data_IF_123578938105
#
_entry.id   IF_123578938105
#
_cell.length_a   1.000
_cell.length_b   1.000
_cell.length_c   1.000
_cell.angle_alpha   90.00
_cell.angle_beta   90.00
_cell.angle_gamma   90.00
#
_symmetry.space_group_name_H-M   'P 1'
#
loop_
_entity.id
_entity.type
_entity.pdbx_description
1 polymer ?
#
# COMPACT_ATOMS: atom_id res chain seq x y z
N UNK A 1 5.51 -16.95 8.17
CA UNK A 1 4.88 -18.32 9.22
C UNK A 1 3.94 -19.62 7.98
N UNK A 2 2.85 -18.81 8.05
CA UNK A 2 1.38 -19.34 7.13
C UNK A 2 2.24 -20.10 5.51
N UNK A 3 2.83 -18.79 4.93
CA UNK A 3 3.10 -19.39 3.60
C UNK A 3 4.53 -20.34 3.65
N UNK A 4 5.40 -20.33 4.93
CA UNK A 4 6.31 -21.54 4.79
C UNK A 4 5.52 -23.18 5.19
N UNK A 5 4.31 -22.74 5.60
CA UNK A 5 3.69 -24.07 6.00
C UNK A 5 2.79 -24.39 5.04
N UNK A 6 2.07 -23.37 4.31
CA UNK A 6 1.41 -24.04 2.76
C UNK A 6 2.47 -24.79 2.14
N UNK A 7 3.47 -24.47 1.57
CA UNK A 7 4.35 -24.99 0.78
C UNK A 7 5.11 -26.08 1.68
N UNK A 8 4.60 -26.78 2.64
CA UNK A 8 5.14 -28.08 3.30
C UNK A 8 6.79 -27.50 3.52
N UNK A 9 7.18 -26.20 3.89
CA UNK A 9 8.17 -26.25 4.22
C UNK A 9 8.48 -25.82 5.86
N UNK A 10 9.76 -25.70 6.64
CA UNK A 10 9.63 -25.87 7.82
C UNK A 10 9.25 -24.40 8.24
N UNK A 11 9.07 -23.67 9.63
CA UNK A 11 8.80 -22.57 9.99
C UNK A 11 10.26 -22.08 10.19
N UNK A 12 11.14 -22.59 11.33
CA UNK A 12 12.33 -21.87 11.69
C UNK A 12 13.19 -21.24 10.09
N UNK A 13 13.90 -20.20 10.89
CA UNK A 13 13.96 -19.45 9.93
C UNK A 13 13.76 -18.96 8.63
N UNK A 14 12.33 -18.55 8.92
CA UNK A 14 11.30 -18.61 7.53
C UNK A 14 11.88 -16.86 7.33
N UNK A 15 12.46 -16.18 8.09
CA UNK A 15 13.28 -14.53 8.13
C UNK A 15 14.13 -14.70 6.60
N UNK A 16 14.98 -15.61 6.85
CA UNK A 16 16.19 -16.08 6.18
C UNK A 16 16.09 -16.37 4.60
N UNK A 17 17.06 -15.13 3.65
CA UNK A 17 16.63 -15.26 2.51
C UNK A 17 17.21 -16.49 1.79
N UNK A 18 17.50 -17.41 2.30
CA UNK A 18 17.75 -18.92 1.80
C UNK A 18 16.71 -19.69 2.14
N UNK A 19 15.44 -19.32 2.90
CA UNK A 19 14.37 -20.46 3.01
C UNK A 19 13.68 -20.29 1.84
N UNK A 20 13.00 -21.71 1.36
CA UNK A 20 11.91 -21.75 0.23
C UNK A 20 11.00 -20.95 0.33
N UNK A 21 10.49 -20.19 1.19
CA UNK A 21 9.05 -19.32 1.02
C UNK A 21 10.02 -17.83 0.50
N UNK A 22 11.13 -17.75 1.15
CA UNK A 22 11.50 -15.70 0.65
C UNK A 22 11.92 -16.41 -0.67
N UNK A 23 12.34 -17.87 -1.30
CA UNK A 23 12.45 -17.50 -2.88
C UNK A 23 11.49 -17.35 -3.34
N UNK A 24 10.20 -18.03 -3.43
CA UNK A 24 9.04 -17.75 -3.65
C UNK A 24 8.30 -16.52 -3.70
N UNK A 25 8.68 -15.80 -2.49
CA UNK A 25 8.38 -14.35 -2.32
C UNK A 25 9.36 -13.42 -3.44
N UNK A 26 10.64 -13.47 -3.54
CA UNK A 26 11.63 -13.01 -4.30
C UNK A 26 11.02 -12.80 -5.61
N UNK A 27 10.37 -14.39 -6.12
CA UNK A 27 10.01 -14.27 -7.75
C UNK A 27 8.63 -14.00 -7.97
N UNK A 28 7.93 -13.65 -6.88
CA UNK A 28 6.96 -13.03 -7.02
C UNK A 28 6.64 -11.54 -7.27
N UNK A 29 7.42 -11.22 -6.45
CA UNK A 29 8.12 -9.80 -6.27
C UNK A 29 8.66 -9.21 -7.91
N UNK A 30 10.21 -10.05 -8.10
CA UNK A 30 10.38 -9.75 -9.53
C UNK A 30 9.54 -9.87 -10.62
N UNK A 31 8.26 -10.88 -10.51
CA UNK A 31 7.62 -11.06 -11.62
C UNK A 31 6.31 -9.79 -11.75
N UNK A 32 5.85 -9.45 -10.63
CA UNK A 32 4.86 -8.49 -10.31
C UNK A 32 5.54 -6.90 -10.57
N UNK A 33 6.85 -6.87 -10.38
CA UNK A 33 7.38 -5.31 -10.15
C UNK A 33 7.85 -5.25 -11.88
N UNK A 34 7.80 -6.29 -12.66
CA UNK A 34 8.71 -6.31 -14.14
C UNK A 34 9.95 -5.63 -13.86
N UNK A 35 10.96 -5.85 -12.85
CA UNK A 35 12.35 -5.39 -12.90
C UNK A 35 13.05 -6.60 -12.88
N UNK A 36 14.62 -6.51 -13.42
CA UNK A 36 15.51 -7.95 -13.06
C UNK A 36 15.99 -7.45 -11.92
N UNK A 37 16.39 -8.53 -11.68
CA UNK A 37 16.68 -8.72 -10.11
C UNK A 37 17.53 -8.33 -9.36
N UNK A 38 18.69 -7.37 -10.16
CA UNK A 38 19.48 -6.61 -10.15
C UNK A 38 18.80 -5.53 -9.76
N UNK A 39 17.56 -5.28 -9.94
CA UNK A 39 17.57 -3.60 -10.40
C UNK A 39 16.11 -3.90 -8.43
N UNK A 40 16.41 -4.70 -7.66
CA UNK A 40 15.54 -4.97 -6.73
C UNK A 40 16.29 -5.40 -5.09
N UNK A 41 16.61 -4.40 -4.30
CA UNK A 41 17.40 -4.78 -3.08
C UNK A 41 16.71 -5.67 -2.25
N UNK A 42 16.99 -6.21 -0.97
CA UNK A 42 16.33 -6.60 -0.11
C UNK A 42 17.18 -6.68 0.89
N UNK A 43 16.29 -6.23 1.97
CA UNK A 43 17.08 -5.50 3.38
C UNK A 43 15.76 -6.57 4.40
N UNK A 44 16.81 -6.86 5.66
CA UNK A 44 15.99 -7.64 6.84
C UNK A 44 15.46 -6.21 7.56
N UNK A 45 14.45 -6.34 7.74
CA UNK A 45 13.85 -5.18 8.48
C UNK A 45 13.10 -5.79 9.84
N UNK A 46 12.62 -5.24 10.78
CA UNK A 46 11.57 -5.93 11.99
C UNK A 46 10.56 -6.53 11.83
N UNK A 47 10.27 -6.98 10.20
CA UNK A 47 8.72 -7.90 10.20
C UNK A 47 9.45 -9.00 10.18
N UNK A 48 10.32 -9.56 10.12
CA UNK A 48 10.81 -10.92 9.80
C UNK A 48 10.47 -11.45 8.43
N UNK A 49 10.41 -10.97 7.51
CA UNK A 49 10.31 -11.29 5.56
C UNK A 49 11.08 -9.77 5.53
N UNK A 50 12.00 -10.23 4.35
CA UNK A 50 12.54 -9.74 3.69
C UNK A 50 11.96 -8.99 2.70
N UNK A 51 12.00 -7.67 3.29
CA UNK A 51 11.51 -6.49 2.93
C UNK A 51 12.29 -5.83 1.10
N UNK A 52 11.41 -5.91 0.03
CA UNK A 52 11.70 -5.41 -1.48
C UNK A 52 12.17 -4.25 -1.21
N UNK A 53 12.92 -3.46 -1.26
CA UNK A 53 13.23 -2.13 -2.23
C UNK A 53 13.57 -2.41 -3.42
N UNK A 54 12.50 -0.78 -3.94
CA UNK A 54 12.39 -1.31 -5.26
C UNK A 54 12.44 0.17 -5.73
N UNK A 55 11.99 0.69 -7.02
CA UNK A 55 11.40 2.55 -7.34
C UNK A 55 10.52 2.66 -7.00
N UNK A 56 9.87 3.65 -6.20
CA UNK A 56 8.38 4.13 -6.35
C UNK A 56 7.59 3.78 -7.05
N UNK A 57 8.15 4.26 -8.64
CA UNK A 57 7.05 3.69 -9.42
C UNK A 57 6.54 2.39 -9.66
N UNK A 58 7.77 1.40 -9.92
CA UNK A 58 7.21 0.19 -9.66
C UNK A 58 6.62 -0.58 -8.47
N UNK A 59 6.98 0.27 -7.56
CA UNK A 59 5.99 0.20 -6.14
C UNK A 59 4.09 0.15 -6.41
N UNK A 60 4.37 1.67 -6.84
CA UNK A 60 3.06 1.91 -7.42
C UNK A 60 2.57 1.25 -8.29
N UNK A 61 2.91 0.77 -9.78
CA UNK A 61 2.21 -0.34 -10.18
C UNK A 61 1.84 -1.57 -9.83
N UNK A 62 2.61 -1.70 -8.69
CA UNK A 62 2.18 -3.52 -8.24
C UNK A 62 1.23 -3.05 -7.68
N UNK A 63 1.11 -2.04 -6.74
CA UNK A 63 -0.33 -1.66 -6.10
C UNK A 63 -1.30 -1.45 -7.22
N UNK A 64 -0.85 -0.65 -7.99
CA UNK A 64 -2.20 -0.66 -8.92
C UNK A 64 -2.86 -2.35 -10.02
N UNK A 65 -1.96 -2.98 -10.00
CA UNK A 65 -1.91 -4.12 -10.47
C UNK A 65 -3.26 -5.34 -9.41
N UNK A 66 -3.13 -4.84 -7.86
CA UNK A 66 -3.71 -5.98 -7.41
C UNK A 66 -5.43 -5.00 -7.39
N UNK A 67 -5.55 -4.02 -7.22
CA UNK A 67 -6.93 -2.93 -7.51
C UNK A 67 -7.37 -3.87 -8.70
N UNK A 68 -6.36 -3.51 -9.95
CA UNK A 68 -7.23 -3.83 -11.64
C UNK A 68 -7.29 -5.31 -11.40
N UNK A 69 -6.34 -6.32 -10.79
CA UNK A 69 -7.51 -7.34 -10.53
C UNK A 69 -8.53 -7.49 -9.89
N UNK A 70 -8.96 -7.14 -9.38
CA UNK A 70 -10.46 -7.30 -8.77
C UNK A 70 -11.12 -6.30 -9.38
N UNK A 71 -10.70 -5.23 -10.58
CA UNK A 71 -11.96 -4.57 -11.07
C UNK A 71 -12.09 -5.87 -12.31
N UNK A 72 -11.09 -6.56 -13.08
CA UNK A 72 -11.46 -7.71 -14.31
C UNK A 72 -11.86 -8.81 -14.03
N UNK A 73 -11.47 -9.20 -13.10
CA UNK A 73 -12.38 -10.54 -12.10
C UNK A 73 -13.65 -10.00 -11.77
N UNK A 74 -14.30 -9.06 -11.13
CA UNK A 74 -15.63 -8.57 -10.63
C UNK A 74 -16.15 -7.61 -11.98
N UNK A 75 -15.36 -8.18 -13.42
CA UNK A 75 -16.44 -7.60 -14.46
C UNK A 75 -16.59 -9.06 -15.33
N UNK A 76 -16.05 -10.33 -14.77
CA UNK A 76 -16.28 -11.33 -15.38
C UNK A 76 -15.08 -11.75 -16.62
N UNK A 77 -14.38 -10.97 -16.34
CA UNK A 77 -13.30 -11.71 -17.96
C UNK A 77 -12.69 -12.90 -17.17
N UNK A 78 -12.49 -13.03 -18.62
CA UNK A 78 -11.36 -14.31 -18.59
C UNK A 78 -10.01 -14.09 -18.48
N UNK A 79 -9.47 -15.06 -17.20
CA UNK A 79 -8.40 -14.49 -16.45
C UNK A 79 -7.23 -15.57 -15.90
N UNK A 80 -6.21 -15.52 -15.80
CA UNK A 80 -4.96 -16.03 -15.25
C UNK A 80 -5.44 -16.62 -13.79
N UNK A 81 -5.39 -17.67 -13.43
CA UNK A 81 -5.08 -18.01 -12.13
C UNK A 81 -4.13 -16.82 -11.30
N UNK A 82 -3.14 -16.40 -11.28
CA UNK A 82 -2.27 -15.28 -10.97
C UNK A 82 -3.52 -14.03 -10.73
N UNK A 83 -4.15 -13.87 -11.94
CA UNK A 83 -5.03 -12.10 -11.35
C UNK A 83 -6.47 -13.00 -10.49
N UNK A 84 -6.55 -13.90 -10.66
CA UNK A 84 -7.33 -14.56 -9.32
C UNK A 84 -7.15 -14.10 -7.94
N UNK A 85 -6.08 -14.83 -8.18
CA UNK A 85 -5.73 -14.88 -6.14
C UNK A 85 -5.03 -13.27 -6.41
N UNK A 86 -4.64 -11.95 -6.71
CA UNK A 86 -4.47 -10.74 -6.85
C UNK A 86 -5.81 -10.22 -6.34
N UNK A 87 -6.90 -10.69 -7.14
CA UNK A 87 -8.34 -9.86 -7.00
C UNK A 87 -8.98 -10.57 -5.40
N UNK A 88 -8.49 -11.61 -5.01
CA UNK A 88 -8.77 -12.57 -4.06
C UNK A 88 -7.97 -11.47 -2.61
N UNK A 89 -6.46 -11.68 -3.05
CA UNK A 89 -5.91 -10.40 -1.91
C UNK A 89 -6.36 -8.91 -1.76
N UNK A 90 -6.85 -8.43 -3.11
CA UNK A 90 -7.73 -7.54 -2.92
C UNK A 90 -8.73 -7.23 -1.97
N UNK A 91 -9.14 -7.93 -2.56
CA UNK A 91 -10.80 -8.17 -1.70
C UNK A 91 -10.44 -8.42 -0.14
N UNK A 92 -9.73 -8.86 -0.17
CA UNK A 92 -9.56 -9.95 1.30
C UNK A 92 -8.97 -8.79 2.16
N UNK A 93 -8.19 -7.90 1.73
CA UNK A 93 -7.38 -6.57 2.38
C UNK A 93 -8.71 -5.78 2.54
N UNK A 94 -9.43 -5.56 1.12
CA UNK A 94 -10.11 -4.03 1.65
C UNK A 94 -11.28 -4.54 2.42
N UNK A 95 -11.95 -6.20 2.61
CA UNK A 95 -13.20 -6.57 3.30
C UNK A 95 -12.47 -6.65 4.85
N UNK A 96 -11.43 -6.63 4.98
CA UNK A 96 -10.77 -6.99 6.90
C UNK A 96 -10.01 -6.09 6.80
N UNK A 97 -10.06 -5.11 6.75
CA UNK A 97 -8.75 -4.29 7.22
C UNK A 97 -7.97 -4.31 8.66
N UNK A 98 -8.65 -4.41 9.19
CA UNK A 98 -8.14 -4.74 11.04
C UNK A 98 -7.38 -6.07 10.82
N UNK A 99 -7.28 -6.79 10.00
CA UNK A 99 -6.93 -8.32 10.04
C UNK A 99 -5.34 -8.11 9.07
N UNK A 100 -5.29 -6.89 8.12
CA UNK A 100 -4.26 -6.52 7.69
C UNK A 100 -3.14 -6.00 8.51
N UNK A 101 -3.60 -4.97 9.04
CA UNK A 101 -2.61 -4.27 10.30
C UNK A 101 -2.99 -4.37 11.43
N UNK A 102 -3.77 -4.12 11.87
CA UNK A 102 -4.51 -4.31 13.26
C UNK A 102 -5.60 -2.58 13.63
N UNK A 103 -5.95 -2.71 14.91
CA UNK A 103 -6.72 -1.71 14.89
C UNK A 103 -5.86 -0.16 15.25
N UNK A 104 -7.25 0.65 15.10
CA UNK A 104 -6.13 2.30 14.96
C UNK A 104 -5.50 2.34 13.92
N UNK A 105 -5.20 1.54 13.25
CA UNK A 105 -3.59 2.19 12.02
C UNK A 105 -3.70 2.71 10.93
N UNK A 106 -3.45 3.48 10.39
CA UNK A 106 -3.77 4.34 9.35
C UNK A 106 -4.16 3.27 8.23
N UNK A 107 -3.69 2.08 7.64
CA UNK A 107 -4.14 1.67 6.79
C UNK A 107 -4.99 0.45 6.97
N UNK A 108 -5.88 0.50 8.59
CA UNK A 108 -7.18 -0.03 8.64
C UNK A 108 -8.02 1.44 8.58
N UNK A 109 -7.65 2.56 8.95
CA UNK A 109 -8.59 3.54 8.66
C UNK A 109 -8.42 4.00 7.29
N UNK A 110 -7.79 3.52 6.66
CA UNK A 110 -7.82 4.33 5.42
C UNK A 110 -8.85 3.11 4.48
N UNK A 111 -8.58 1.84 4.70
CA UNK A 111 -9.41 1.20 3.98
C UNK A 111 -10.73 0.80 4.54
N UNK A 112 -11.07 1.04 5.66
CA UNK A 112 -12.58 1.21 5.94
C UNK A 112 -13.34 2.49 5.32
N UNK A 113 -12.19 3.78 5.47
CA UNK A 113 -12.97 5.03 4.94
C UNK A 113 -13.26 4.75 3.33
N UNK A 114 -12.99 4.29 2.40
CA UNK A 114 -12.80 3.90 1.02
C UNK A 114 -13.62 2.69 1.18
N UNK A 115 -14.30 1.99 1.80
CA UNK A 115 -15.02 1.01 1.34
C UNK A 115 -14.89 0.07 0.39
N UNK A 116 -13.58 -0.51 -0.12
CA UNK A 116 -13.37 -1.67 -0.97
C UNK A 116 -13.07 -0.68 -2.42
N UNK A 117 -12.42 0.75 -2.44
CA UNK A 117 -12.65 1.46 -3.64
C UNK A 117 -10.55 1.99 -3.47
N UNK A 118 -10.17 1.15 -2.64
CA UNK A 118 -8.54 0.56 -2.40
C UNK A 118 -8.51 0.17 -1.64
N UNK A 119 -7.11 -0.81 -1.48
CA UNK A 119 -6.09 -0.78 -0.47
C UNK A 119 -4.84 -0.34 -0.31
N UNK A 120 -4.49 -0.38 0.95
CA UNK A 120 -3.01 0.34 1.27
C UNK A 120 -2.39 -0.70 2.33
N UNK A 121 -0.90 -0.42 2.35
CA UNK A 121 -0.16 -0.94 3.45
C UNK A 121 1.14 -0.09 3.37
N UNK A 122 1.50 -0.37 4.69
CA UNK A 122 2.82 0.54 5.09
C UNK A 122 3.74 -0.47 4.71
N UNK A 123 4.85 -0.11 4.36
CA UNK A 123 6.13 -0.53 4.53
C UNK A 123 7.23 -0.28 5.72
N UNK A 124 8.60 -0.78 5.53
CA UNK A 124 9.57 -0.16 6.25
C UNK A 124 10.16 1.55 6.27
N UNK A 125 10.55 1.98 7.16
CA UNK A 125 10.99 3.41 7.15
C UNK A 125 9.95 4.09 6.05
N UNK A 126 8.89 4.78 7.13
CA UNK A 126 8.05 5.47 6.01
C UNK A 126 7.93 5.58 4.89
N UNK A 127 7.98 4.17 4.16
CA UNK A 127 7.24 3.40 2.62
C UNK A 127 5.83 3.27 2.74
N UNK A 128 5.22 3.65 1.94
CA UNK A 128 3.83 3.33 1.63
C UNK A 128 3.53 2.82 0.31
N UNK A 129 2.57 1.94 -0.54
CA UNK A 129 1.27 1.85 -1.57
C UNK A 129 0.23 1.84 -1.54
N UNK A 130 -0.53 2.66 -2.05
CA UNK A 130 -1.59 2.15 -2.12
C UNK A 130 -2.36 1.93 -3.62
N UNK A 131 -3.40 0.71 -3.91
CA UNK A 131 -3.77 0.39 -4.97
C UNK A 131 -5.42 1.15 -5.04
N UNK A 132 -5.50 1.39 -5.99
CA UNK A 132 -6.84 2.67 -6.05
C UNK A 132 -7.77 1.69 -7.16
N UNK A 133 -8.68 1.17 -7.35
CA UNK A 133 -9.67 0.81 -8.27
C UNK A 133 -9.79 2.06 -9.51
N UNK A 134 -10.61 1.02 -10.43
CA UNK A 134 -11.16 1.81 -11.79
C UNK A 134 -12.27 3.16 -11.17
N UNK A 135 -12.63 4.05 -11.60
CA UNK A 135 -13.72 4.71 -11.59
C UNK A 135 -13.47 6.30 -12.05
N UNK A 136 -14.77 7.03 -12.30
CA UNK A 136 -14.54 8.51 -12.68
C UNK A 136 -13.28 9.62 -12.51
N UNK A 137 -13.25 9.01 -11.03
CA UNK A 137 -11.77 10.30 -10.60
C UNK A 137 -10.61 9.26 -10.78
N UNK A 138 -10.48 8.37 -11.12
CA UNK A 138 -8.92 8.32 -12.09
C UNK A 138 -8.94 8.39 -13.61
N UNK A 139 -9.91 7.75 -14.01
CA UNK A 139 -10.00 8.78 -15.52
C UNK A 139 -10.29 9.90 -15.50
N UNK A 140 -10.09 10.79 -14.31
CA UNK A 140 -10.02 12.14 -14.27
C UNK A 140 -8.80 12.80 -14.54
N UNK A 141 -7.70 12.24 -14.04
CA UNK A 141 -6.49 11.79 -13.99
C UNK A 141 -5.62 11.20 -14.92
N UNK A 142 -6.13 10.96 -15.82
CA UNK A 142 -6.06 10.37 -17.30
C UNK A 142 -5.35 8.89 -17.33
N UNK A 143 -6.05 8.22 -16.22
CA UNK A 143 -6.16 6.71 -15.89
C UNK A 143 -6.30 5.89 -16.91
N UNK A 144 -6.43 4.97 -17.87
CA UNK A 144 -7.25 4.48 -18.48
C UNK A 144 -8.00 2.99 -17.77
N UNK A 145 -7.76 3.02 -16.61
CA UNK A 145 -8.35 1.97 -14.88
C UNK A 145 -7.92 2.35 -14.05
N UNK A 146 -7.79 0.89 -12.86
CA UNK A 146 -6.97 1.24 -11.87
C UNK A 146 -5.47 2.40 -11.51
N UNK A 147 -5.49 3.22 -10.69
CA UNK A 147 -3.79 3.46 -9.95
C UNK A 147 -3.38 3.27 -9.08
N UNK A 148 -2.20 3.73 -8.71
CA UNK A 148 -1.20 3.02 -7.29
C UNK A 148 -0.58 4.45 -7.46
N UNK A 149 -0.62 4.42 -5.71
CA UNK A 149 0.34 5.61 -5.44
C UNK A 149 1.21 5.34 -4.25
N UNK A 150 2.51 5.65 -4.86
CA UNK A 150 3.21 5.33 -3.70
C UNK A 150 4.32 6.52 -3.47
N UNK A 151 4.78 6.49 -1.96
CA UNK A 151 5.13 7.52 -1.37
C UNK A 151 6.51 6.79 -0.23
N UNK A 152 7.41 7.81 -0.27
CA UNK A 152 8.44 7.70 0.93
C UNK A 152 8.94 8.97 1.55
N UNK A 153 8.68 8.72 2.73
CA UNK A 153 9.24 9.95 3.59
C UNK A 153 10.92 9.58 4.00
N UNK A 154 12.15 10.49 3.54
CA UNK A 154 13.13 10.46 3.91
C UNK A 154 13.75 9.92 5.44
N UNK A 155 13.47 10.19 6.18
CA UNK A 155 13.79 10.09 7.51
C UNK A 155 12.82 9.26 8.14
N UNK A 156 12.06 8.67 7.52
CA UNK A 156 11.31 7.27 7.53
C UNK A 156 9.77 7.71 8.62
N UNK A 157 9.63 9.17 9.14
CA UNK A 157 8.53 9.41 9.63
C UNK A 157 7.32 9.05 8.98
N UNK A 158 6.59 8.11 10.38
CA UNK A 158 5.43 7.47 10.17
C UNK A 158 3.87 8.45 9.70
N UNK A 159 4.18 9.52 11.13
CA UNK A 159 2.97 10.87 11.29
C UNK A 159 2.87 11.51 10.03
N UNK A 160 4.29 12.17 9.50
CA UNK A 160 4.58 12.71 8.39
C UNK A 160 4.04 11.73 7.31
N UNK A 161 4.43 11.15 6.93
CA UNK A 161 3.87 9.73 5.71
C UNK A 161 2.39 9.84 5.38
N UNK A 162 2.10 9.24 6.90
CA UNK A 162 0.36 9.25 6.48
C UNK A 162 -0.64 10.75 6.23
N UNK A 163 0.24 11.73 7.15
CA UNK A 163 -0.38 12.96 7.12
C UNK A 163 0.14 13.35 5.30
N UNK A 164 0.56 13.18 4.43
CA UNK A 164 1.53 13.51 3.46
C UNK A 164 0.51 12.14 2.40
N UNK A 165 0.60 11.05 3.10
CA UNK A 165 -0.59 10.31 1.82
C UNK A 165 -2.25 10.69 1.89
N UNK A 166 -2.52 11.40 3.11
CA UNK A 166 -3.92 12.24 2.90
C UNK A 166 -4.47 13.29 2.52
N UNK A 167 -3.14 14.40 2.17
CA UNK A 167 -3.25 15.52 1.60
C UNK A 167 -3.18 14.56 -0.06
N UNK A 168 -2.45 13.90 -0.28
CA UNK A 168 -1.78 13.59 -1.92
C UNK A 168 -3.51 13.04 -2.21
N UNK A 169 -4.68 11.88 -1.56
CA UNK A 169 -5.50 11.47 -1.62
C UNK A 169 -6.73 12.58 -2.01
N UNK A 170 -6.88 13.72 -1.29
CA UNK A 170 -7.14 15.48 -1.00
C UNK A 170 -6.39 16.27 -2.44
N UNK A 171 -5.34 16.81 -3.14
CA UNK A 171 -5.44 16.89 -3.80
C UNK A 171 -5.92 16.15 -5.38
N UNK A 172 -5.89 14.64 -5.31
CA UNK A 172 -5.98 14.04 -6.44
C UNK A 172 -7.96 13.73 -6.48
N UNK A 173 -8.55 13.96 -5.19
CA UNK A 173 -9.59 14.18 -4.89
C UNK A 173 -10.55 12.86 -5.19
N UNK A 174 -9.42 11.73 -4.59
CA UNK A 174 -9.94 10.30 -4.80
C UNK A 174 -11.06 10.33 -3.57
N UNK A 175 -11.69 9.54 -4.05
CA UNK A 175 -12.92 9.18 -2.81
C UNK A 175 -14.12 10.74 -2.16
N UNK A 176 -15.04 10.11 -1.88
CA UNK A 176 -15.79 11.56 -1.65
C UNK A 176 -15.39 12.28 -0.63
N UNK A 177 -15.54 13.96 -0.19
CA UNK A 177 -15.29 14.91 0.72
C UNK A 177 -14.87 13.53 1.79
N UNK A 178 -16.74 13.12 2.46
CA UNK A 178 -16.97 12.54 3.52
C UNK A 178 -15.72 11.41 3.41
N UNK A 179 -15.13 10.75 2.74
CA UNK A 179 -14.47 9.55 2.60
C UNK A 179 -12.69 9.79 3.04
N UNK A 180 -12.41 11.46 2.56
CA UNK A 180 -11.09 11.75 2.73
C UNK A 180 -11.18 12.77 4.06
N UNK A 181 -12.33 13.14 4.85
CA UNK A 181 -12.33 13.68 6.30
C UNK A 181 -12.53 12.67 7.16
N UNK A 182 -12.87 11.40 7.04
CA UNK A 182 -12.41 10.21 7.99
C UNK A 182 -10.74 10.30 7.84
N UNK A 183 -10.01 10.52 7.35
CA UNK A 183 -8.33 10.70 7.67
C UNK A 183 -8.18 11.91 8.61
N UNK A 184 -9.02 12.96 8.63
CA UNK A 184 -8.56 14.25 9.38
C UNK A 184 -7.58 14.14 10.99
N UNK A 185 -7.49 13.29 11.30
CA UNK A 185 -7.31 12.23 12.60
C UNK A 185 -5.85 12.16 12.55
N UNK A 186 -5.26 12.35 11.21
CA UNK A 186 -4.04 11.75 10.49
C UNK A 186 -3.40 13.01 9.72
N UNK A 187 -4.19 13.37 8.82
CA UNK A 187 -4.11 14.51 8.26
C UNK A 187 -3.65 15.74 8.34
N UNK A 188 -4.54 15.93 9.74
CA UNK A 188 -4.65 17.49 10.21
C UNK A 188 -3.90 17.44 11.55
N UNK A 189 -3.04 16.53 12.42
CA UNK A 189 -2.53 16.20 13.20
C UNK A 189 -1.55 17.26 14.32
N UNK A 190 -1.83 18.06 15.13
CA UNK A 190 -2.12 19.20 16.26
C UNK A 190 -0.08 18.32 16.53
N UNK A 191 0.59 18.65 16.69
CA UNK A 191 1.87 18.85 17.61
C UNK A 191 2.30 19.21 18.77
N UNK A 192 2.08 18.37 19.72
CA UNK A 192 2.02 18.83 21.05
C UNK A 192 2.88 18.26 21.86
N UNK A 193 3.30 18.85 23.29
CA UNK A 193 4.40 18.74 23.50
C UNK A 193 3.98 17.98 25.12
N UNK A 194 4.93 17.36 25.95
CA UNK A 194 4.66 16.20 26.79
C UNK A 194 3.13 16.78 27.51
N UNK A 195 3.37 18.07 28.32
CA UNK A 195 2.27 18.45 28.59
C UNK A 195 0.36 18.29 28.06
N UNK A 196 0.89 18.13 26.67
CA UNK A 196 -0.46 18.63 26.14
C UNK A 196 -0.61 19.55 25.15
N UNK A 197 0.39 20.33 25.40
CA UNK A 197 -0.42 22.14 24.79
C UNK A 197 0.24 21.91 23.34
N UNK A 198 -1.15 22.57 22.54
CA UNK A 198 -0.03 22.54 20.93
C UNK A 198 0.79 23.49 21.01
N UNK A 199 1.72 23.11 20.50
CA UNK A 199 2.96 23.44 19.84
C UNK A 199 3.61 23.81 18.32
N UNK A 200 2.56 22.98 17.65
CA UNK A 200 2.50 23.16 15.95
C UNK A 200 1.80 22.51 14.96
N UNK A 201 1.84 22.64 14.27
CA UNK A 201 0.89 21.81 13.47
C UNK A 201 1.57 21.40 12.02
N UNK A 202 0.65 21.26 11.14
CA UNK A 202 1.23 20.36 9.65
C UNK A 202 0.83 21.23 8.65
N UNK A 203 1.84 21.71 7.69
CA UNK A 203 1.86 22.15 6.52
C UNK A 203 2.24 21.22 5.12
N UNK A 204 1.03 21.79 3.92
CA UNK A 204 1.39 21.06 3.09
C UNK A 204 2.09 21.69 1.63
N UNK A 205 3.11 22.31 1.54
CA UNK A 205 3.72 23.12 0.87
C UNK A 205 4.11 22.57 -0.89
N UNK A 206 3.56 21.60 -0.84
CA UNK A 206 3.32 20.73 -2.06
C UNK A 206 2.59 20.69 -3.18
N UNK A 207 2.36 20.64 -4.86
CA UNK A 207 1.06 20.08 -5.49
C UNK A 207 1.64 18.72 -6.05
N UNK A 208 0.42 18.06 -6.29
CA UNK A 208 0.90 16.95 -7.14
C UNK A 208 0.90 17.35 -8.42
N UNK A 209 1.60 17.09 -9.18
CA UNK A 209 1.70 17.68 -11.15
C UNK A 209 1.95 16.46 -11.81
N UNK A 210 1.52 16.02 -13.07
CA UNK A 210 1.95 15.32 -14.16
C UNK A 210 2.89 15.78 -14.71
N UNK A 211 4.21 15.11 -14.69
CA UNK A 211 5.41 14.47 -15.09
C UNK A 211 5.26 14.09 -16.74
#
# INVERSE_FOLDING_TARGET
>A
MAGAKAIGAGVADYHQLGHPIQARIKKAVEDLSGLPPEAIKWGVDGCNMASPALPLHSLGLVNAMFAQAADVVERGDAVSQRTQNMARIFNAMAQHPAMVAGDERFCTVLMEAYSGRLIGKVGADGCYGIGVRESEQTRRLGAEGSIGIAAKIEDGSLDILYAALAEILEQLQLGTPEMRQKLDGLHHKNIVNTAGVVTGGLSFPFRIREV
#
